data_IF_196826960644
#
_entry.id   IF_196826960644
#
_cell.length_a   1.000
_cell.length_b   1.000
_cell.length_c   1.000
_cell.angle_alpha   90.00
_cell.angle_beta   90.00
_cell.angle_gamma   90.00
#
_symmetry.space_group_name_H-M   'P 1'
#
loop_
_entity.id
_entity.type
_entity.pdbx_description
1 polymer ?
#
# COMPACT_ATOMS: atom_id res chain seq x y z
N UNK A 1 -3.10 14.14 -5.13
CA UNK A 1 -3.54 12.83 -5.07
C UNK A 1 -4.24 12.62 -6.61
N UNK A 2 -4.46 13.35 -7.27
CA UNK A 2 -5.26 13.38 -8.61
C UNK A 2 -4.20 13.12 -9.72
N UNK A 3 -3.14 13.40 -9.19
CA UNK A 3 -1.99 13.06 -9.90
C UNK A 3 -1.21 11.62 -10.13
N UNK A 4 -1.60 11.00 -8.97
CA UNK A 4 -0.64 9.72 -8.64
C UNK A 4 -1.16 8.62 -9.98
N UNK A 5 0.08 7.80 -10.18
CA UNK A 5 -0.44 6.98 -11.33
C UNK A 5 -1.16 5.74 -10.43
N UNK A 6 -2.41 5.75 -10.75
CA UNK A 6 -3.46 4.83 -10.31
C UNK A 6 -3.29 3.23 -10.75
N UNK A 7 -3.09 3.44 -12.01
CA UNK A 7 -2.25 1.98 -12.48
C UNK A 7 -1.41 1.53 -12.17
N UNK A 8 -0.51 2.10 -11.20
CA UNK A 8 0.69 1.65 -10.47
C UNK A 8 0.55 0.45 -9.40
N UNK A 9 -1.00 0.80 -8.72
CA UNK A 9 -1.19 0.54 -7.35
C UNK A 9 -1.94 -0.92 -7.76
N UNK A 10 -1.86 -1.73 -6.36
CA UNK A 10 -2.74 -2.58 -5.99
C UNK A 10 -4.09 -1.78 -5.94
N UNK A 11 -5.43 -2.29 -6.82
CA UNK A 11 -6.65 -1.58 -6.19
C UNK A 11 -7.45 -2.64 -5.33
N UNK A 12 -7.35 -2.13 -3.92
CA UNK A 12 -8.59 -3.17 -3.31
C UNK A 12 -9.80 -2.07 -2.79
N UNK A 13 -11.04 -2.50 -2.95
CA UNK A 13 -12.29 -2.04 -2.61
C UNK A 13 -13.16 -2.69 -1.60
N UNK A 14 -13.25 -2.19 -0.88
CA UNK A 14 -14.71 -2.81 0.58
C UNK A 14 -15.77 -2.12 0.59
N UNK A 15 -16.94 -2.80 0.54
CA UNK A 15 -18.07 -2.30 0.41
C UNK A 15 -18.53 -0.98 -0.46
N UNK A 16 -19.36 0.04 -0.36
CA UNK A 16 -19.31 1.07 -1.30
C UNK A 16 -17.97 1.65 -2.25
N UNK A 17 -16.94 1.98 -1.18
CA UNK A 17 -15.44 2.03 -1.53
C UNK A 17 -15.98 3.61 -2.13
N UNK A 18 -16.08 3.98 -1.12
CA UNK A 18 -16.26 6.00 -1.68
C UNK A 18 -15.46 6.41 -0.75
N UNK A 19 -14.54 5.97 0.13
CA UNK A 19 -13.69 6.80 0.52
C UNK A 19 -12.43 6.32 0.02
N UNK A 20 -11.55 7.35 -0.54
CA UNK A 20 -10.35 6.68 -1.17
C UNK A 20 -9.22 7.35 -0.36
N UNK A 21 -8.07 5.82 -0.31
CA UNK A 21 -6.76 6.53 0.68
C UNK A 21 -5.31 5.96 -0.44
N UNK A 22 -4.34 6.17 -0.58
CA UNK A 22 -3.47 5.27 -0.83
C UNK A 22 -2.50 4.73 0.65
N UNK A 23 -1.75 3.63 -0.34
CA UNK A 23 -1.23 2.97 1.02
C UNK A 23 1.06 3.28 -0.04
N UNK A 24 1.55 3.71 1.04
CA UNK A 24 2.74 2.99 0.20
C UNK A 24 3.76 2.07 1.10
N UNK A 25 3.68 0.77 0.84
CA UNK A 25 4.03 0.05 2.07
C UNK A 25 4.91 -1.34 1.29
N UNK A 26 5.57 -1.53 2.13
CA UNK A 26 6.78 -2.45 1.89
C UNK A 26 6.51 -3.66 2.67
N UNK A 27 6.58 -5.07 2.10
CA UNK A 27 5.75 -6.44 1.92
C UNK A 27 6.96 -6.89 3.29
N UNK A 28 8.04 -6.56 3.26
CA UNK A 28 8.80 -7.13 4.71
C UNK A 28 8.96 -6.12 6.06
N UNK A 29 8.00 -5.01 5.69
CA UNK A 29 7.85 -4.30 7.20
C UNK A 29 7.01 -4.64 7.92
N UNK A 30 7.55 -5.09 9.34
CA UNK A 30 6.25 -5.43 10.21
C UNK A 30 5.31 -4.22 10.45
N UNK A 31 5.87 -3.16 10.61
CA UNK A 31 4.58 -2.17 10.72
C UNK A 31 3.33 -2.03 9.72
N UNK A 32 4.10 -2.27 8.71
CA UNK A 32 3.22 -2.63 7.11
C UNK A 32 1.96 -3.54 7.40
N UNK A 33 2.75 -4.39 7.90
CA UNK A 33 1.96 -5.84 8.10
C UNK A 33 0.81 -5.77 9.18
N UNK A 34 1.53 -4.67 10.47
CA UNK A 34 0.07 -4.27 11.58
C UNK A 34 -0.76 -3.52 10.57
N UNK A 35 -0.69 -2.49 9.78
CA UNK A 35 -1.32 -1.82 9.00
C UNK A 35 -2.35 -2.56 8.44
N UNK A 36 -2.36 -3.20 7.89
CA UNK A 36 -2.73 -3.86 7.31
C UNK A 36 -3.58 -4.60 7.94
N UNK A 37 -3.84 -5.27 8.65
CA UNK A 37 -4.72 -5.71 9.76
C UNK A 37 -5.54 -4.64 10.59
N UNK A 38 -5.34 -3.32 10.35
CA UNK A 38 -5.64 -2.31 10.87
C UNK A 38 -6.59 -1.50 9.38
N UNK A 39 -6.69 -1.74 8.49
CA UNK A 39 -6.96 -1.40 7.32
C UNK A 39 -7.94 -2.27 7.01
N UNK A 40 -7.96 -3.65 7.21
CA UNK A 40 -8.76 -5.07 7.08
C UNK A 40 -10.07 -4.41 7.54
N UNK A 41 -10.16 -3.45 8.72
CA UNK A 41 -11.31 -3.38 9.77
C UNK A 41 -12.58 -2.15 9.07
N UNK A 42 -11.90 -1.41 8.06
CA UNK A 42 -12.00 -0.46 7.54
C UNK A 42 -13.12 -0.80 6.31
N UNK A 43 -14.22 -0.38 6.28
CA UNK A 43 -15.27 -0.22 5.78
C UNK A 43 -15.61 0.89 4.81
N UNK A 44 -16.44 1.16 3.62
CA UNK A 44 -16.63 1.97 2.36
C UNK A 44 -15.35 2.25 2.37
N UNK A 45 -14.05 2.29 1.99
CA UNK A 45 -12.84 2.33 1.25
C UNK A 45 -13.07 1.98 -0.03
N UNK A 46 -11.68 2.91 -0.72
CA UNK A 46 -10.67 1.94 -1.86
C UNK A 46 -9.55 2.76 -1.69
N UNK A 47 -8.76 1.62 -1.50
CA UNK A 47 -7.32 1.40 -1.03
C UNK A 47 -6.66 1.09 -2.41
N UNK A 48 -5.35 2.14 -2.72
CA UNK A 48 -4.64 2.13 -3.51
C UNK A 48 -3.35 1.91 -3.15
N UNK A 49 -2.64 0.68 -2.88
CA UNK A 49 -1.79 0.19 -2.66
C UNK A 49 -0.35 0.44 -3.76
N UNK A 50 0.41 0.88 -2.97
CA UNK A 50 1.71 0.94 -4.25
C UNK A 50 2.98 0.01 -3.21
N UNK A 51 3.00 -1.22 -3.42
CA UNK A 51 4.31 -1.39 -3.21
C UNK A 51 5.55 -0.51 -3.33
N UNK A 52 5.94 -0.04 -2.46
CA UNK A 52 7.56 0.44 -1.89
C UNK A 52 8.07 -0.40 -1.28
N UNK A 53 9.29 -1.45 -1.54
CA UNK A 53 10.19 -1.57 -0.94
C UNK A 53 10.88 -1.18 -0.59
N UNK A 54 11.84 -0.90 0.29
CA UNK A 54 12.75 -0.13 1.21
C UNK A 54 14.26 -1.14 0.96
N UNK A 55 14.78 -1.32 0.10
CA UNK A 55 15.70 -2.27 -0.59
C UNK A 55 17.18 -1.94 0.87
N UNK A 56 17.58 -1.14 1.19
CA UNK A 56 18.49 -0.90 1.90
C UNK A 56 18.20 -1.76 3.32
N UNK A 57 16.66 -1.81 3.72
CA UNK A 57 16.46 -2.65 4.94
C UNK A 57 15.82 -4.03 4.86
N UNK A 58 15.56 -4.02 3.36
CA UNK A 58 14.50 -5.47 3.41
C UNK A 58 15.40 -5.85 2.11
N UNK A 59 16.36 -6.57 1.61
CA UNK A 59 16.90 -6.60 0.46
C UNK A 59 15.42 -7.82 -0.40
N UNK A 60 14.83 -8.38 -0.05
CA UNK A 60 13.77 -9.30 -0.59
C UNK A 60 12.61 -8.94 -0.49
N UNK A 61 12.18 -7.46 -0.40
CA UNK A 61 10.85 -6.95 -0.68
C UNK A 61 10.53 -6.79 -2.32
N UNK A 62 11.65 -6.55 -2.55
CA UNK A 62 11.73 -5.81 -4.17
C UNK A 62 11.02 -7.22 -4.93
N UNK A 63 11.63 -8.00 -4.97
CA UNK A 63 11.34 -9.79 -5.44
C UNK A 63 10.11 -9.69 -5.03
N UNK A 64 9.77 -9.99 -4.01
CA UNK A 64 8.51 -10.07 -3.38
C UNK A 64 6.98 -9.01 -4.04
N UNK A 65 7.64 -7.63 -4.04
CA UNK A 65 6.35 -7.08 -4.41
C UNK A 65 6.46 -7.04 -5.76
N UNK A 66 7.48 -7.65 -6.82
CA UNK A 66 7.20 -8.19 -8.40
C UNK A 66 6.27 -9.37 -8.27
N UNK A 67 6.36 -10.17 -7.44
CA UNK A 67 5.93 -11.61 -7.36
C UNK A 67 4.32 -11.53 -7.31
N UNK A 68 3.89 -10.41 -6.88
CA UNK A 68 2.74 -10.00 -6.28
C UNK A 68 2.37 -9.19 -7.10
N UNK A 69 2.54 -8.34 -8.05
CA UNK A 69 2.13 -7.52 -9.18
C UNK A 69 2.14 -8.55 -10.24
N UNK A 70 3.15 -9.55 -10.39
CA UNK A 70 2.69 -10.08 -11.54
C UNK A 70 2.08 -11.57 -11.68
N UNK A 71 1.26 -11.60 -10.10
CA UNK A 71 0.46 -12.60 -9.83
C UNK A 71 -1.26 -12.22 -11.04
N UNK A 72 -2.25 -13.29 -10.54
CA UNK A 72 -3.20 -13.58 -11.88
C UNK A 72 -4.36 -12.70 -11.01
N UNK A 73 -3.62 -12.76 -9.48
CA UNK A 73 -4.43 -11.73 -8.56
C UNK A 73 -3.89 -11.22 -7.31
N UNK A 74 -3.66 -9.69 -7.76
CA UNK A 74 -2.59 -9.11 -6.85
C UNK A 74 -3.23 -9.06 -5.48
N UNK A 75 -4.51 -8.24 -5.21
CA UNK A 75 -4.86 -7.98 -4.22
C UNK A 75 -5.12 -9.11 -2.92
N UNK A 76 -5.00 -9.95 -4.27
CA UNK A 76 -5.10 -11.92 -3.03
C UNK A 76 -3.59 -12.40 -2.61
N UNK A 77 -3.08 -11.82 -4.18
CA UNK A 77 -1.72 -11.93 -3.51
C UNK A 77 -0.99 -11.15 -2.52
N UNK A 78 -1.28 -9.76 -2.51
CA UNK A 78 -0.87 -8.42 -1.76
C UNK A 78 -1.57 -9.34 0.01
N UNK A 79 -2.50 -9.69 0.15
CA UNK A 79 -3.65 -9.70 1.68
C UNK A 79 -2.66 -10.84 2.15
N UNK A 80 -2.56 -12.05 1.19
CA UNK A 80 -1.62 -13.28 1.93
C UNK A 80 0.04 -13.44 1.94
N UNK A 81 0.61 -12.20 1.52
CA UNK A 81 1.90 -11.85 1.70
C UNK A 81 1.61 -11.21 3.03
N UNK A 82 1.12 -10.38 3.25
CA UNK A 82 1.26 -9.38 4.28
C UNK A 82 0.46 -9.86 5.43
N UNK A 83 -0.56 -11.07 5.36
CA UNK A 83 -1.04 -12.12 6.29
C UNK A 83 -0.02 -13.03 7.03
N UNK A 84 0.63 -13.83 6.16
CA UNK A 84 1.46 -15.27 6.30
C UNK A 84 2.66 -14.88 6.01
N UNK A 85 2.95 -14.15 5.52
CA UNK A 85 4.36 -14.07 4.58
C UNK A 85 4.97 -14.65 3.91
N UNK A 86 3.81 -15.21 3.37
CA UNK A 86 4.26 -16.18 2.18
C UNK A 86 3.89 -15.11 0.31
N UNK A 87 5.22 -15.25 -0.04
CA UNK A 87 5.39 -14.61 -1.51
C UNK A 87 4.72 -15.70 -2.32
N UNK A 88 4.17 -15.34 -3.29
CA UNK A 88 3.76 -15.69 -4.42
C UNK A 88 5.10 -16.93 -5.12
N UNK A 89 4.64 -17.39 -6.03
CA UNK A 89 6.14 -17.84 -6.80
C UNK A 89 6.61 -16.53 -8.05
N UNK A 90 7.84 -16.68 -7.69
CA UNK A 90 8.76 -15.64 -8.72
C UNK A 90 7.68 -15.87 -10.24
N UNK A 91 7.74 -14.58 -10.75
CA UNK A 91 7.47 -14.34 -12.05
C UNK A 91 7.90 -12.95 -12.65
N UNK A 92 8.06 -12.82 -13.44
CA UNK A 92 8.53 -12.18 -14.37
C UNK A 92 7.67 -11.36 -15.42
N UNK A 93 6.84 -9.47 -15.04
CA UNK A 93 6.16 -9.11 -15.78
C UNK A 93 6.59 -7.91 -15.77
N UNK A 94 5.96 -7.07 -16.55
CA UNK A 94 5.82 -5.59 -16.60
C UNK A 94 5.25 -5.56 -15.21
N UNK A 95 6.30 -4.66 -14.39
CA UNK A 95 5.66 -3.84 -13.28
C UNK A 95 5.97 -2.43 -12.81
N UNK A 96 5.22 -2.10 -12.28
CA UNK A 96 5.71 -0.58 -11.62
C UNK A 96 6.80 -0.23 -10.40
N UNK A 97 7.58 -1.12 -10.20
CA UNK A 97 8.11 -1.56 -9.24
C UNK A 97 8.99 -0.41 -8.57
N UNK A 98 10.12 -0.28 -9.47
CA UNK A 98 11.14 0.88 -9.52
C UNK A 98 10.40 2.38 -9.85
N UNK A 99 8.89 2.78 -10.78
CA UNK A 99 8.42 3.76 -10.50
C UNK A 99 7.91 4.30 -9.36
N UNK A 100 7.01 3.29 -8.45
CA UNK A 100 7.00 3.33 -7.15
C UNK A 100 7.94 3.88 -6.26
N UNK A 101 9.05 3.30 -5.99
CA UNK A 101 10.24 3.93 -5.31
C UNK A 101 10.60 5.15 -5.89
N UNK A 102 10.74 5.91 -7.04
CA UNK A 102 11.01 6.90 -7.44
C UNK A 102 9.96 7.77 -7.56
N UNK A 103 8.37 7.59 -6.94
CA UNK A 103 7.54 8.19 -6.96
C UNK A 103 7.23 8.35 -5.48
N UNK A 104 7.58 7.46 -4.38
CA UNK A 104 7.98 7.97 -2.98
C UNK A 104 8.59 8.81 -2.69
N UNK A 105 9.97 8.34 -3.43
CA UNK A 105 11.41 9.55 -3.11
C UNK A 105 10.39 10.79 -3.35
N UNK A 106 9.82 11.31 -4.79
CA UNK A 106 9.84 12.57 -4.99
C UNK A 106 8.76 12.64 -4.05
N UNK A 107 8.24 12.55 -2.98
CA UNK A 107 6.73 12.48 -2.31
C UNK A 107 7.47 12.98 -1.36
N UNK A 108 8.60 12.82 -1.06
CA UNK A 108 9.43 12.83 0.21
C UNK A 108 8.82 11.82 1.23
N UNK A 109 8.84 10.40 0.91
CA UNK A 109 8.15 9.00 1.23
C UNK A 109 9.70 8.70 2.11
N UNK A 110 9.68 8.58 3.42
CA UNK A 110 11.16 8.10 3.96
C UNK A 110 11.13 6.72 4.24
N UNK A 111 9.82 6.47 4.65
CA UNK A 111 9.65 5.10 5.76
C UNK A 111 8.01 4.71 4.97
N UNK A 112 7.89 3.09 5.64
CA UNK A 112 6.66 3.04 5.19
C UNK A 112 5.79 2.69 6.65
N UNK A 113 4.75 1.61 6.88
CA UNK A 113 3.95 2.21 6.07
C UNK A 113 3.72 3.92 5.87
N UNK A 114 2.84 4.67 4.86
CA UNK A 114 2.60 6.12 4.90
C UNK A 114 1.08 6.19 3.84
N UNK A 115 0.15 6.58 4.33
CA UNK A 115 -1.29 6.74 4.00
C UNK A 115 -1.23 8.35 3.41
N UNK A 116 -2.11 8.26 2.26
CA UNK A 116 -1.98 9.03 1.32
C UNK A 116 -3.82 9.72 1.19
N UNK A 117 -4.04 10.51 1.71
CA UNK A 117 -5.63 10.97 1.56
C UNK A 117 -5.69 11.34 0.07
N UNK A 118 -6.97 11.49 -0.48
CA UNK A 118 -7.42 12.04 -1.67
C UNK A 118 -7.24 13.40 -1.70
N UNK A 119 -7.09 14.39 -0.63
CA UNK A 119 -6.55 15.64 -0.56
C UNK A 119 -5.45 16.08 -0.05
N UNK A 120 -4.05 14.98 -0.43
CA UNK A 120 -2.78 15.27 -0.17
C UNK A 120 -2.57 14.89 1.53
N UNK A 121 -3.24 14.67 2.00
CA UNK A 121 -2.44 15.05 3.39
C UNK A 121 -1.72 13.38 4.05
N UNK A 122 -1.22 13.31 4.82
CA UNK A 122 -0.25 12.34 4.96
C UNK A 122 -0.63 12.18 5.99
N UNK A 123 -0.41 10.71 6.07
CA UNK A 123 -0.61 9.83 7.99
C UNK A 123 0.40 9.12 7.51
N UNK A 124 2.02 8.80 8.38
CA UNK A 124 2.97 8.15 8.67
C UNK A 124 2.65 6.92 9.73
N UNK A 125 3.14 6.03 9.67
CA UNK A 125 3.24 4.96 10.42
C UNK A 125 1.64 3.59 10.50
N UNK A 126 2.12 3.19 11.07
CA UNK A 126 0.56 1.71 11.26
C UNK A 126 0.12 2.35 12.43
N UNK A 127 -0.81 3.46 12.02
CA UNK A 127 -1.92 3.97 12.73
C UNK A 127 -3.16 2.84 12.76
N UNK A 128 -3.59 3.04 14.48
CA UNK A 128 -4.95 2.41 14.41
C UNK A 128 -6.04 2.64 13.43
N UNK A 129 -7.56 1.87 13.40
CA UNK A 129 -8.32 1.82 12.54
C UNK A 129 -8.90 3.40 12.99
N UNK A 130 -9.37 3.21 14.17
CA UNK A 130 -10.00 4.72 15.14
C UNK A 130 -9.34 5.97 14.36
N UNK A 131 -7.97 6.15 14.55
CA UNK A 131 -6.83 6.84 14.04
C UNK A 131 -7.37 7.33 12.50
N UNK A 132 -7.40 6.09 11.94
CA UNK A 132 -7.59 6.41 10.43
C UNK A 132 -8.86 7.08 10.16
N UNK A 133 -9.68 6.68 10.78
CA UNK A 133 -11.37 7.25 10.56
C UNK A 133 -11.29 8.38 10.77
N UNK A 134 -10.86 8.86 12.18
CA UNK A 134 -10.56 10.50 12.30
C UNK A 134 -9.90 11.22 11.36
N UNK A 135 -8.73 10.32 10.41
CA UNK A 135 -8.09 11.09 9.85
C UNK A 135 -8.51 11.13 8.25
N UNK A 136 -9.04 10.43 8.18
CA UNK A 136 -10.18 10.31 6.67
C UNK A 136 -11.40 11.72 7.11
N UNK A 137 -11.73 11.78 7.97
CA UNK A 137 -13.25 12.72 8.31
C UNK A 137 -12.24 14.49 8.30
N UNK A 138 -11.07 14.40 8.95
CA UNK A 138 -10.56 15.42 9.00
C UNK A 138 -9.38 15.66 7.20
N UNK A 139 -9.60 14.93 7.26
CA UNK A 139 -8.61 14.91 5.36
C UNK A 139 -9.55 15.25 4.10
N UNK A 140 -10.70 15.25 4.48
CA UNK A 140 -12.41 15.46 3.65
C UNK A 140 -12.99 16.75 3.87
N UNK A 141 -11.72 17.70 4.45
CA UNK A 141 -12.13 18.96 4.63
C UNK A 141 -11.64 20.19 4.32
#
# INVERSE_FOLDING_TARGET
FGELPLADAIKIVRGKGERVLAVFSDPDCPYCRRLESELDKLDNVTLYTFPYPLEGLHPEARDKSIAVWCAANRAQAWAELMKSGKAPASRKCDHPIERNIQLGQRLGIQGTPTLLSAYGRILPGAAPKERIEQWLLEAGR
#
